data_IF_073444304576
#
_entry.id   IF_073444304576
#
_cell.length_a   1.000
_cell.length_b   1.000
_cell.length_c   1.000
_cell.angle_alpha   90.00
_cell.angle_beta   90.00
_cell.angle_gamma   90.00
#
_symmetry.space_group_name_H-M   'P 1'
#
loop_
_entity.id
_entity.type
_entity.pdbx_description
1 polymer ?
#
# COMPACT_ATOMS: atom_id res chain seq x y z
N UNK A 1 21.52 -13.80 -20.42
CA UNK A 1 22.13 -13.73 -19.22
C UNK A 1 23.16 -12.22 -19.19
N UNK A 2 22.57 -11.34 -18.24
CA UNK A 2 23.74 -10.06 -17.78
C UNK A 2 23.18 -9.69 -16.91
N UNK A 3 22.50 -10.49 -14.84
CA UNK A 3 22.47 -10.14 -13.63
C UNK A 3 22.40 -11.79 -13.05
N UNK A 4 23.25 -12.68 -13.23
CA UNK A 4 23.68 -13.79 -12.89
C UNK A 4 24.28 -13.85 -11.30
N UNK A 5 25.60 -13.40 -11.21
CA UNK A 5 26.53 -13.07 -10.60
C UNK A 5 26.88 -11.87 -9.67
N UNK A 6 25.50 -11.13 -9.19
CA UNK A 6 25.41 -9.87 -7.72
C UNK A 6 24.73 -10.65 -6.99
N UNK A 7 25.24 -10.75 -5.81
CA UNK A 7 24.40 -11.51 -4.44
C UNK A 7 23.82 -10.12 -4.48
N UNK A 8 22.90 -9.23 -5.40
CA UNK A 8 21.45 -8.33 -5.11
C UNK A 8 20.58 -9.24 -4.24
N UNK A 9 21.08 -9.36 -2.83
CA UNK A 9 20.36 -9.46 -2.18
C UNK A 9 18.95 -9.21 -2.55
N UNK A 10 17.65 -9.62 -2.45
CA UNK A 10 16.28 -9.32 -2.35
C UNK A 10 16.03 -7.71 -1.66
N UNK A 11 16.91 -7.53 -0.25
CA UNK A 11 17.00 -6.39 0.30
C UNK A 11 17.25 -5.01 -0.16
N UNK A 12 18.16 -4.98 -1.34
CA UNK A 12 18.83 -3.91 -2.08
C UNK A 12 17.63 -3.25 -2.89
N UNK A 13 16.68 -3.83 -3.43
CA UNK A 13 15.76 -3.62 -4.61
C UNK A 13 14.81 -3.03 -4.20
N UNK A 14 14.11 -3.79 -2.85
CA UNK A 14 13.37 -3.66 -1.63
C UNK A 14 13.78 -1.81 -0.88
N UNK A 15 15.26 -1.28 -0.46
CA UNK A 15 15.99 -1.01 0.36
C UNK A 15 15.99 0.38 -1.08
N UNK A 16 16.55 0.31 -2.39
CA UNK A 16 16.11 1.40 -3.65
C UNK A 16 15.01 1.84 -2.98
N UNK A 17 13.66 1.23 -3.62
CA UNK A 17 12.39 1.80 -3.50
C UNK A 17 11.69 2.33 -2.08
N UNK A 18 12.64 1.81 -0.85
CA UNK A 18 12.62 2.18 -0.03
C UNK A 18 12.94 4.17 0.19
N UNK A 19 14.09 4.28 -0.51
CA UNK A 19 14.92 5.47 -0.25
C UNK A 19 14.19 6.76 -1.26
N UNK A 20 13.22 5.79 -2.84
CA UNK A 20 12.61 6.35 -3.59
C UNK A 20 11.68 7.00 -2.47
N UNK A 21 10.84 6.28 -1.97
CA UNK A 21 9.49 6.07 -1.32
C UNK A 21 9.61 7.49 -0.49
N UNK A 22 10.97 7.14 0.01
CA UNK A 22 11.06 7.85 1.57
C UNK A 22 11.37 9.81 1.32
N UNK A 23 12.35 9.97 0.03
CA UNK A 23 12.47 10.83 -0.77
C UNK A 23 11.05 11.69 -0.87
N UNK A 24 10.44 10.64 -1.80
CA UNK A 24 8.96 11.25 -2.23
C UNK A 24 8.27 11.84 -1.34
N UNK A 25 7.88 11.04 0.28
CA UNK A 25 7.29 11.28 0.85
C UNK A 25 7.92 12.76 2.24
N UNK A 26 8.96 12.85 2.15
CA UNK A 26 9.68 13.84 2.41
C UNK A 26 9.53 15.07 1.65
N UNK A 27 9.20 15.13 0.25
CA UNK A 27 9.25 16.53 -0.90
C UNK A 27 7.90 16.60 -0.42
N UNK A 28 6.83 15.62 -0.59
CA UNK A 28 5.50 15.62 -0.49
C UNK A 28 5.10 16.39 1.27
N UNK A 29 6.10 16.23 2.19
CA UNK A 29 5.94 17.04 3.27
C UNK A 29 6.84 18.33 3.16
N UNK A 30 7.28 19.08 2.23
CA UNK A 30 7.97 19.85 2.32
C UNK A 30 7.30 21.01 1.80
N UNK A 31 6.18 20.43 1.26
CA UNK A 31 4.83 21.46 0.64
C UNK A 31 5.13 22.48 -0.29
N UNK A 32 3.85 22.59 -1.32
CA UNK A 32 4.14 23.61 -2.25
C UNK A 32 4.18 23.04 -3.64
N UNK A 33 3.56 23.78 -5.11
CA UNK A 33 2.70 22.93 -5.90
C UNK A 33 4.24 22.06 -6.38
N UNK A 34 5.47 22.66 -6.58
CA UNK A 34 6.81 21.53 -7.13
C UNK A 34 7.12 20.45 -6.50
N UNK A 35 6.92 20.78 -5.30
CA UNK A 35 8.14 19.64 -3.90
C UNK A 35 6.62 18.99 -4.24
N UNK A 36 5.55 19.11 -4.27
CA UNK A 36 4.43 17.87 -3.97
C UNK A 36 4.14 17.03 -5.73
N UNK A 37 4.63 17.93 -6.78
CA UNK A 37 4.49 16.91 -8.13
C UNK A 37 5.63 16.16 -7.76
N UNK A 38 7.26 16.66 -7.54
CA UNK A 38 8.69 16.35 -7.38
C UNK A 38 8.12 14.67 -6.77
N UNK A 39 7.20 14.85 -5.57
CA UNK A 39 7.08 14.09 -4.15
C UNK A 39 5.98 12.57 -4.92
N UNK A 40 5.15 13.13 -6.01
CA UNK A 40 3.94 12.11 -6.13
C UNK A 40 4.67 11.47 -7.61
N UNK A 41 5.66 12.55 -8.49
CA UNK A 41 6.54 11.85 -9.64
C UNK A 41 7.46 10.63 -9.17
N UNK A 42 8.61 10.61 -7.78
CA UNK A 42 9.16 9.58 -6.84
C UNK A 42 8.16 8.73 -6.48
N UNK A 43 6.82 8.88 -6.01
CA UNK A 43 6.16 7.21 -5.51
C UNK A 43 5.69 6.89 -6.29
N UNK A 44 5.49 7.33 -7.67
CA UNK A 44 4.82 6.37 -8.65
C UNK A 44 6.18 6.15 -9.56
N UNK A 45 7.55 6.68 -9.59
CA UNK A 45 8.19 5.93 -9.99
C UNK A 45 8.84 4.37 -9.15
N UNK A 46 8.85 4.86 -7.63
CA UNK A 46 8.81 3.86 -6.85
C UNK A 46 8.20 2.48 -7.14
N UNK A 47 6.90 3.06 -7.49
CA UNK A 47 6.08 1.63 -7.54
C UNK A 47 6.00 0.99 -8.91
N UNK A 48 6.30 1.73 -9.77
CA UNK A 48 6.92 0.94 -11.24
C UNK A 48 7.84 0.28 -11.14
N UNK A 49 9.06 0.60 -10.39
CA UNK A 49 9.89 -0.23 -10.33
C UNK A 49 10.20 -1.36 -9.31
N UNK A 50 9.36 -1.32 -8.60
CA UNK A 50 8.76 -2.60 -7.91
C UNK A 50 7.33 -3.42 -8.82
N UNK A 51 6.75 -2.95 -9.70
CA UNK A 51 5.76 -4.16 -10.55
C UNK A 51 6.30 -4.43 -11.36
N UNK A 52 7.56 -3.78 -11.97
CA UNK A 52 8.41 -4.62 -12.95
C UNK A 52 9.31 -5.37 -12.35
N UNK A 53 9.61 -5.27 -10.96
CA UNK A 53 10.73 -6.44 -9.85
C UNK A 53 9.98 -7.35 -10.04
N UNK A 54 9.02 -6.95 -9.57
CA UNK A 54 7.42 -8.13 -9.02
C UNK A 54 7.67 -9.20 -9.63
N UNK A 55 7.20 -8.72 -11.16
CA UNK A 55 6.93 -9.39 -12.34
C UNK A 55 8.07 -10.33 -12.72
N UNK A 56 9.38 -9.55 -12.63
CA UNK A 56 10.66 -10.42 -12.21
C UNK A 56 11.05 -11.56 -11.58
N UNK A 57 10.65 -11.30 -10.69
CA UNK A 57 10.89 -12.23 -9.46
C UNK A 57 10.10 -13.05 -9.46
N UNK A 58 8.86 -13.46 -9.56
CA UNK A 58 7.72 -14.27 -9.81
C UNK A 58 8.29 -15.40 -11.08
N UNK A 59 9.11 -15.01 -11.94
CA UNK A 59 9.50 -15.99 -12.41
C UNK A 59 10.57 -16.51 -12.37
N UNK A 60 11.55 -16.26 -11.43
CA UNK A 60 12.95 -16.41 -10.48
C UNK A 60 12.46 -17.25 -9.47
N UNK A 61 11.36 -17.16 -9.15
CA UNK A 61 10.69 -18.52 -8.34
C UNK A 61 12.01 -18.59 -6.57
N UNK A 62 12.50 -17.64 -6.27
CA UNK A 62 13.15 -17.90 -5.26
C UNK A 62 12.94 -16.27 -4.17
N UNK A 63 11.75 -16.60 -3.25
CA UNK A 63 11.27 -16.38 -2.08
C UNK A 63 11.40 -16.66 -0.96
N UNK A 64 12.18 -15.85 0.15
CA UNK A 64 12.22 -15.93 1.24
C UNK A 64 11.38 -15.73 2.41
N UNK A 65 10.92 -16.34 2.98
CA UNK A 65 10.17 -15.82 4.18
C UNK A 65 10.50 -14.41 4.81
N UNK A 66 11.74 -14.36 5.23
CA UNK A 66 12.67 -12.99 5.84
C UNK A 66 11.95 -11.74 4.62
N UNK A 67 12.82 -12.33 3.25
CA UNK A 67 12.61 -10.88 2.43
C UNK A 67 10.84 -10.56 1.69
N UNK A 68 10.24 -11.15 2.15
CA UNK A 68 8.59 -11.09 1.84
C UNK A 68 8.16 -10.30 2.88
N UNK A 69 8.91 -10.72 4.42
CA UNK A 69 8.28 -9.55 5.81
C UNK A 69 8.88 -8.37 5.25
N UNK A 70 9.98 -8.35 5.12
CA UNK A 70 10.76 -7.25 5.00
C UNK A 70 10.34 -6.24 4.01
N UNK A 71 9.98 -6.22 2.76
CA UNK A 71 9.13 -6.14 1.60
C UNK A 71 7.44 -5.81 1.81
N UNK A 72 7.24 -6.45 2.75
CA UNK A 72 5.60 -5.73 2.76
C UNK A 72 5.91 -4.66 3.99
N UNK A 73 6.89 -4.89 5.59
CA UNK A 73 7.38 -3.63 5.75
C UNK A 73 7.42 -2.25 5.50
N UNK A 74 8.45 -2.88 4.12
CA UNK A 74 8.96 -1.16 3.30
C UNK A 74 7.92 -0.62 2.80
N UNK A 75 6.41 -1.46 2.00
CA UNK A 75 5.29 -1.02 1.79
C UNK A 75 4.66 -0.17 2.65
N UNK A 76 4.65 -0.72 3.66
CA UNK A 76 3.32 -0.42 4.51
C UNK A 76 4.44 1.20 5.32
N UNK A 77 5.28 1.17 5.22
CA UNK A 77 6.32 2.54 5.58
C UNK A 77 5.81 3.12 4.64
N UNK A 78 6.25 3.21 3.35
CA UNK A 78 6.47 4.17 2.53
C UNK A 78 5.17 4.51 1.89
N UNK A 79 3.95 3.86 1.79
CA UNK A 79 2.37 4.30 2.42
C UNK A 79 2.13 5.23 3.23
N UNK A 80 2.53 4.87 4.57
CA UNK A 80 2.21 5.48 5.34
C UNK A 80 2.87 7.08 5.39
N UNK A 81 4.14 7.07 4.60
CA UNK A 81 5.02 8.12 4.59
C UNK A 81 4.24 9.06 3.74
N UNK A 82 3.73 8.06 2.57
CA UNK A 82 3.02 9.27 1.47
C UNK A 82 1.64 9.89 2.20
N UNK A 83 0.77 9.39 2.75
CA UNK A 83 -0.24 9.86 2.47
C UNK A 83 -0.37 10.92 4.12
N UNK A 84 0.86 10.42 4.83
CA UNK A 84 1.24 11.29 6.08
C UNK A 84 2.08 12.13 5.67
N UNK A 85 3.31 12.12 4.57
CA UNK A 85 3.84 13.54 4.05
C UNK A 85 2.71 14.25 3.41
N UNK A 86 2.03 13.50 2.17
CA UNK A 86 0.94 14.77 1.80
C UNK A 86 -0.06 15.35 2.95
N UNK A 87 -0.40 15.04 3.87
CA UNK A 87 -1.11 15.73 4.57
C UNK A 87 -0.64 16.53 5.31
N UNK A 88 0.69 16.54 6.07
CA UNK A 88 2.04 17.32 6.34
C UNK A 88 1.90 18.69 5.09
N UNK A 89 2.23 18.62 4.31
CA UNK A 89 2.40 19.31 3.35
C UNK A 89 1.51 20.75 3.07
N UNK A 90 0.14 19.34 3.67
CA UNK A 90 -1.16 20.73 2.96
C UNK A 90 -1.13 21.89 4.73
N UNK A 91 -2.20 22.36 4.68
CA UNK A 91 -2.65 23.62 5.46
C UNK A 91 -4.07 23.03 5.87
N UNK A 92 -4.52 23.20 6.90
CA UNK A 92 -5.60 22.86 7.58
C UNK A 92 -6.27 23.54 6.97
N UNK A 93 -6.61 24.85 6.17
CA UNK A 93 -7.65 25.21 5.41
C UNK A 93 -7.61 25.12 4.41
N UNK A 94 -7.64 23.87 3.54
CA UNK A 94 -7.32 23.88 2.54
C UNK A 94 -8.19 22.41 2.25
N UNK A 95 -8.40 21.47 3.66
CA UNK A 95 -9.44 19.95 4.07
C UNK A 95 -10.17 21.25 4.58
N UNK A 96 -10.14 21.85 5.69
CA UNK A 96 -11.50 22.44 6.58
C UNK A 96 -12.42 22.95 5.28
N UNK A 97 -12.16 24.04 4.15
CA UNK A 97 -13.05 24.31 3.22
C UNK A 97 -14.11 23.28 2.66
N UNK A 98 -13.21 21.83 2.57
CA UNK A 98 -13.86 20.58 1.82
C UNK A 98 -15.08 19.79 2.68
N UNK A 99 -14.56 19.84 4.71
CA UNK A 99 -15.11 18.82 4.88
C UNK A 99 -15.93 20.15 6.18
N UNK A 100 -15.46 21.44 6.27
CA UNK A 100 -16.74 21.88 7.07
C UNK A 100 -15.83 21.81 8.25
N UNK A 101 -15.16 21.20 8.93
CA UNK A 101 -14.39 20.78 9.92
C UNK A 101 -12.79 20.94 9.90
N UNK A 102 -12.15 21.57 11.37
CA UNK A 102 -11.06 21.94 11.18
C UNK A 102 -10.22 20.84 12.21
N UNK A 103 -9.75 19.66 11.08
CA UNK A 103 -9.10 18.70 11.41
C UNK A 103 -7.71 18.46 10.90
N UNK A 104 -6.73 18.14 11.60
CA UNK A 104 -5.07 18.69 11.00
C UNK A 104 -5.04 17.62 9.50
N UNK A 105 -5.16 17.93 8.36
CA UNK A 105 -4.56 17.31 7.49
C UNK A 105 -4.00 16.00 7.33
N UNK A 106 -2.48 16.40 8.25
CA UNK A 106 -1.50 14.86 8.52
C UNK A 106 -2.14 13.45 9.44
N UNK A 107 -3.40 14.10 9.97
CA UNK A 107 -4.07 12.97 10.58
C UNK A 107 -4.78 12.06 9.63
N UNK A 108 -5.72 13.06 9.06
CA UNK A 108 -6.50 12.31 7.70
C UNK A 108 -5.85 11.49 7.36
N UNK A 109 -4.44 11.91 7.08
CA UNK A 109 -3.12 10.93 6.27
C UNK A 109 -2.86 9.84 6.39
N UNK A 110 -2.56 10.08 8.20
CA UNK A 110 -1.94 8.77 8.40
C UNK A 110 -2.78 8.11 8.73
N UNK A 111 -4.32 8.43 9.26
CA UNK A 111 -4.97 7.17 9.45
C UNK A 111 -5.67 6.59 7.66
N UNK A 112 -5.26 7.31 6.40
CA UNK A 112 -5.37 6.79 5.26
C UNK A 112 -4.52 5.66 5.19
N UNK A 113 -3.19 5.85 5.41
CA UNK A 113 -2.03 5.35 4.91
C UNK A 113 -1.97 3.95 6.37
N UNK A 114 -2.51 4.26 6.91
CA UNK A 114 -2.78 3.02 8.11
C UNK A 114 -3.50 1.78 7.84
N UNK A 115 -4.53 2.63 7.36
CA UNK A 115 -5.65 1.88 6.68
C UNK A 115 -5.40 1.09 5.54
N UNK A 116 -4.85 1.80 4.61
CA UNK A 116 -3.77 0.66 3.20
C UNK A 116 -2.88 -0.12 3.83
N UNK A 117 -2.38 0.23 4.37
CA UNK A 117 -1.27 -0.73 4.88
C UNK A 117 -1.87 -2.05 6.06
N UNK A 118 -3.13 -1.93 6.87
CA UNK A 118 -3.13 -2.88 6.95
C UNK A 118 -4.49 -3.94 6.02
N UNK A 119 -4.57 -3.18 5.07
CA UNK A 119 -5.42 -3.85 3.99
C UNK A 119 -4.58 -4.73 3.23
N UNK A 120 -3.10 -4.10 2.90
CA UNK A 120 -1.91 -5.00 2.37
C UNK A 120 -1.90 -5.96 3.05
N UNK A 121 -1.37 -5.89 4.01
CA UNK A 121 -0.89 -6.72 5.49
C UNK A 121 -2.25 -7.73 5.44
N UNK A 122 -3.48 -7.61 5.97
CA UNK A 122 -4.23 -8.52 5.24
C UNK A 122 -5.09 -9.56 4.35
N UNK A 123 -4.85 -8.78 3.21
CA UNK A 123 -4.61 -9.73 1.60
C UNK A 123 -3.61 -10.54 1.92
N UNK A 124 -2.04 -9.90 2.17
CA UNK A 124 -0.96 -10.82 1.89
C UNK A 124 -1.29 -12.23 2.91
N UNK A 125 -2.15 -12.30 4.26
CA UNK A 125 -2.17 -12.94 5.41
C UNK A 125 -3.54 -14.17 4.64
N UNK A 126 -4.61 -13.65 4.03
CA UNK A 126 -5.37 -14.23 3.29
C UNK A 126 -4.72 -15.16 2.34
N UNK A 127 -4.02 -14.60 1.78
CA UNK A 127 -2.76 -15.82 0.23
C UNK A 127 -2.39 -16.46 0.89
N UNK A 128 -1.09 -16.07 2.21
CA UNK A 128 -0.47 -17.44 2.66
C UNK A 128 -2.08 -18.16 3.61
N UNK A 129 -2.83 -18.07 3.94
CA UNK A 129 -4.26 -19.25 4.47
C UNK A 129 -4.58 -20.21 3.44
N UNK A 130 -5.67 -19.11 2.25
CA UNK A 130 -6.44 -19.86 1.11
C UNK A 130 -5.51 -19.99 -0.11
N UNK A 131 -4.41 -20.04 -0.13
CA UNK A 131 -3.78 -20.27 -1.43
C UNK A 131 -3.42 -19.12 -2.41
N UNK A 132 -3.19 -18.98 -3.40
CA UNK A 132 -3.18 -18.40 -4.59
C UNK A 132 -4.63 -18.12 -5.61
N UNK A 133 -5.33 -19.42 -4.78
CA UNK A 133 -7.09 -19.12 -5.68
C UNK A 133 -8.12 -18.55 -5.09
N UNK A 134 -7.56 -18.21 -3.86
CA UNK A 134 -8.29 -17.17 -2.88
C UNK A 134 -8.94 -15.60 -3.25
N UNK A 135 -7.80 -15.32 -3.59
CA UNK A 135 -6.89 -14.34 -3.40
C UNK A 135 -7.73 -13.19 -5.25
N UNK A 136 -8.71 -13.22 -5.44
CA UNK A 136 -9.26 -12.07 -6.80
C UNK A 136 -8.37 -10.77 -6.09
N UNK A 137 -7.87 -10.05 -6.51
CA UNK A 137 -7.34 -8.80 -6.43
C UNK A 137 -8.43 -8.07 -6.37
N UNK A 138 -8.79 -7.06 -5.42
CA UNK A 138 -9.80 -6.89 -5.11
C UNK A 138 -10.24 -5.66 -5.95
N UNK A 139 -10.26 -5.93 -7.39
CA UNK A 139 -10.77 -4.93 -8.04
C UNK A 139 -12.55 -4.47 -7.60
N UNK A 140 -12.44 -3.56 -7.29
CA UNK A 140 -13.91 -3.26 -7.12
C UNK A 140 -14.04 -2.40 -8.79
N UNK A 141 -14.61 -3.34 -9.56
CA UNK A 141 -15.34 -2.66 -10.73
C UNK A 141 -13.94 -2.34 -11.84
N UNK A 142 -13.00 -3.18 -11.53
CA UNK A 142 -11.91 -2.97 -12.64
C UNK A 142 -10.31 -2.04 -12.46
N UNK A 143 -10.60 -1.42 -10.94
CA UNK A 143 -10.06 -0.82 -10.42
C UNK A 143 -9.35 -1.31 -9.03
N UNK A 144 -7.93 -1.44 -9.57
CA UNK A 144 -6.83 -1.84 -8.35
C UNK A 144 -6.42 -0.57 -6.95
N UNK A 145 -6.10 -0.63 -6.02
CA UNK A 145 -5.45 0.07 -4.82
C UNK A 145 -4.08 0.84 -5.51
N UNK A 146 -3.55 -0.20 -6.00
CA UNK A 146 -2.53 0.15 -6.78
C UNK A 146 -2.60 0.93 -7.81
N UNK A 147 -3.76 0.97 -8.56
CA UNK A 147 -4.18 2.08 -9.63
C UNK A 147 -3.93 3.48 -9.37
N UNK A 148 -4.72 3.33 -7.96
CA UNK A 148 -5.00 4.62 -7.42
C UNK A 148 -3.36 5.08 -7.23
N UNK A 149 -2.70 5.12 -7.09
CA UNK A 149 -1.58 5.80 -6.68
C UNK A 149 -1.11 6.36 -8.26
N UNK A 150 -1.11 5.38 -9.09
CA UNK A 150 -0.89 6.13 -10.44
C UNK A 150 -1.29 7.63 -10.66
N UNK A 151 -2.82 7.26 -10.11
CA UNK A 151 -3.89 8.43 -10.26
C UNK A 151 -3.18 9.72 -9.69
N UNK A 152 -1.58 9.82 -8.45
CA UNK A 152 -1.63 10.47 -7.74
C UNK A 152 -0.83 11.95 -8.70
N UNK A 153 0.34 11.33 -9.60
CA UNK A 153 1.04 12.32 -10.43
C UNK A 153 -0.15 13.46 -10.90
N UNK A 154 -1.18 13.26 -11.25
CA UNK A 154 -2.51 13.61 -12.18
C UNK A 154 -3.16 14.61 -10.89
N UNK A 155 -3.52 14.13 -9.98
CA UNK A 155 -3.92 15.18 -8.83
C UNK A 155 -3.71 15.84 -8.62
N UNK A 156 -1.82 15.61 -8.26
CA UNK A 156 -0.91 16.75 -7.88
C UNK A 156 -1.38 17.61 -9.14
N UNK A 157 -0.72 17.43 -10.18
CA UNK A 157 -0.68 18.66 -11.65
C UNK A 157 -2.08 19.06 -11.40
N UNK A 158 -3.22 18.79 -11.04
CA UNK A 158 -4.19 19.59 -11.07
C UNK A 158 -4.81 19.72 -9.69
N UNK A 159 -4.12 20.07 -8.83
CA UNK A 159 -4.08 20.44 -7.80
C UNK A 159 -4.94 20.25 -6.71
N UNK A 160 -5.83 19.00 -7.25
CA UNK A 160 -6.55 17.73 -6.33
C UNK A 160 -6.01 17.26 -5.21
N UNK A 161 -5.33 18.04 -4.47
CA UNK A 161 -4.55 16.47 -3.96
C UNK A 161 -5.33 16.85 -2.41
N UNK A 162 -6.10 17.52 -2.10
CA UNK A 162 -7.01 17.97 -0.78
C UNK A 162 -8.11 16.75 -1.06
N UNK A 163 -8.97 16.93 -2.12
CA UNK A 163 -10.06 16.07 -2.42
C UNK A 163 -9.58 15.01 -2.09
N UNK A 164 -8.46 14.54 -3.00
CA UNK A 164 -7.98 13.09 -2.61
C UNK A 164 -7.42 12.46 -1.46
N UNK A 165 -6.99 13.73 -0.65
CA UNK A 165 -7.01 12.90 0.58
C UNK A 165 -8.05 12.73 1.73
N UNK A 166 -9.13 13.77 1.26
CA UNK A 166 -10.61 13.37 2.18
C UNK A 166 -10.78 12.02 1.56
N UNK A 167 -11.09 12.23 0.44
CA UNK A 167 -11.49 10.37 -0.23
C UNK A 167 -10.84 9.13 0.29
N UNK A 168 -9.07 9.32 0.43
CA UNK A 168 -8.58 8.32 0.96
C UNK A 168 -8.78 7.61 2.10
N UNK A 169 -9.01 8.86 3.10
CA UNK A 169 -9.21 8.73 4.50
C UNK A 169 -10.62 8.00 4.65
N UNK A 170 -11.68 7.96 4.12
CA UNK A 170 -12.71 7.71 4.28
C UNK A 170 -12.66 6.39 3.57
N UNK A 171 -12.55 6.48 2.93
CA UNK A 171 -12.00 5.14 1.57
C UNK A 171 -11.52 4.33 1.90
N UNK A 172 -10.37 4.25 2.66
CA UNK A 172 -9.01 3.08 3.18
C UNK A 172 -10.03 2.67 4.40
N UNK A 173 -10.39 3.70 5.38
CA UNK A 173 -10.93 2.62 6.73
C UNK A 173 -12.07 1.72 5.64
N UNK A 174 -12.94 2.20 5.29
CA UNK A 174 -14.19 1.34 4.81
C UNK A 174 -14.07 0.18 4.47
N UNK A 175 -12.87 0.04 3.38
CA UNK A 175 -11.95 -1.27 2.75
C UNK A 175 -11.28 -1.93 4.01
N UNK A 176 -10.14 -1.36 4.12
CA UNK A 176 -9.71 -2.08 5.77
C UNK A 176 -11.24 -2.99 6.32
N UNK A 177 -12.19 -2.27 6.56
CA UNK A 177 -13.02 -3.06 7.41
C UNK A 177 -13.73 -4.36 6.50
N UNK A 178 -13.97 -4.02 5.38
CA UNK A 178 -14.29 -4.97 4.35
C UNK A 178 -13.48 -6.04 4.46
N UNK A 179 -12.59 -6.02 4.36
CA UNK A 179 -11.13 -6.67 4.18
C UNK A 179 -11.07 -7.83 5.78
N UNK A 180 -11.01 -7.08 6.78
CA UNK A 180 -11.43 -7.96 7.39
C UNK A 180 -12.83 -8.60 8.10
N UNK A 181 -13.39 -8.08 7.55
CA UNK A 181 -14.58 -8.96 7.43
C UNK A 181 -14.72 -10.40 6.93
N UNK A 182 -13.75 -9.94 5.26
CA UNK A 182 -13.46 -11.51 4.69
C UNK A 182 -11.80 -12.07 5.00
N UNK A 183 -11.40 -11.51 5.57
CA UNK A 183 -10.09 -12.82 6.39
C UNK A 183 -10.71 -13.22 7.59
N UNK A 184 -12.13 -12.60 8.47
CA UNK A 184 -12.37 -13.61 9.16
C UNK A 184 -13.51 -14.43 8.92
N UNK A 185 -14.05 -14.74 7.24
CA UNK A 185 -14.78 -15.24 6.75
C UNK A 185 -13.81 -16.74 6.32
N UNK A 186 -12.79 -16.01 5.63
CA UNK A 186 -11.88 -17.26 5.25
C UNK A 186 -10.97 -18.02 6.10
N UNK A 187 -10.50 -17.68 7.23
CA UNK A 187 -10.50 -17.84 8.78
C UNK A 187 -10.99 -18.83 9.48
N UNK A 188 -12.67 -18.73 9.32
CA UNK A 188 -13.34 -19.34 9.84
C UNK A 188 -13.71 -20.77 8.56
N UNK A 189 -13.75 -20.15 7.30
CA UNK A 189 -13.75 -21.93 6.36
C UNK A 189 -12.93 -22.83 6.18
N UNK A 190 -11.19 -22.18 6.70
CA UNK A 190 -10.02 -22.77 6.81
C UNK A 190 -9.84 -23.62 8.23
N UNK A 191 -10.85 -23.03 9.03
CA UNK A 191 -10.89 -23.83 10.47
C UNK A 191 -11.67 -25.18 10.36
N UNK A 192 -12.79 -25.39 9.93
CA UNK A 192 -13.63 -26.44 10.16
C UNK A 192 -12.92 -27.90 9.81
N UNK A 193 -11.67 -28.04 8.86
CA UNK A 193 -11.24 -29.13 8.40
C UNK A 193 -10.39 -29.76 9.45
N UNK A 194 -9.62 -28.95 10.08
CA UNK A 194 -8.73 -29.87 11.17
C UNK A 194 -9.56 -30.23 12.54
N UNK A 195 -10.76 -30.39 12.40
CA UNK A 195 -11.27 -31.34 13.88
C UNK A 195 -11.60 -32.38 13.23
N UNK A 196 -12.22 -32.40 11.92
CA UNK A 196 -12.94 -33.55 11.14
C UNK A 196 -11.86 -34.96 10.85
N UNK A 197 -10.81 -34.03 10.47
CA UNK A 197 -9.75 -35.35 10.51
C UNK A 197 -9.43 -36.25 11.65
N UNK A 198 -9.57 -35.13 13.07
CA UNK A 198 -8.80 -35.88 14.09
C UNK A 198 -10.01 -37.03 15.08
N UNK A 199 -11.26 -36.81 14.64
CA UNK A 199 -12.44 -37.26 14.99
C UNK A 199 -12.72 -38.65 14.46
N UNK A 200 -11.75 -38.95 13.33
CA UNK A 200 -11.91 -40.24 12.20
C UNK A 200 -11.06 -41.19 12.68
N UNK A 201 -10.17 -40.65 13.81
CA UNK A 201 -8.50 -42.02 14.41
C UNK A 201 -9.08 -42.13 15.33
N UNK A 202 -10.13 -41.67 16.15
CA UNK A 202 -9.94 -41.70 18.00
C UNK A 202 -11.51 -42.61 18.26
#
# INVERSE_FOLDING_TARGET
MPLVDTPVTPNHLTTVRLLIGLAGGLALARGGFAWTNVGAFLIVLSNFVDHTDGELARVSGKTSRIGHFYDLACDALVTVLLFGGMGYGMTSAQVGNLIGLAVPPFLLGTIAGIAVALIFFLRMRIEEMAGKTGTKQASVGGFETEDVLYLLPLVTLTGGVAPFLVAASIGAPLFAAYVVIDYRRVVRRTRPAQKDSQALVS
#
